data_IF_760541197257
#
_entry.id   IF_760541197257
#
_cell.length_a   1.000
_cell.length_b   1.000
_cell.length_c   1.000
_cell.angle_alpha   90.00
_cell.angle_beta   90.00
_cell.angle_gamma   90.00
#
_symmetry.space_group_name_H-M   'P 1'
#
loop_
_entity.id
_entity.type
_entity.pdbx_description
1 polymer ?
#
# COMPACT_ATOMS: atom_id res chain seq x y z
N UNK A 1 -13.00 -0.24 -4.33
CA UNK A 1 -13.46 1.33 -3.45
C UNK A 1 -11.90 1.94 -2.87
N UNK A 2 -11.62 3.15 -3.20
CA UNK A 2 -10.08 3.84 -2.94
C UNK A 2 -10.22 4.00 -0.81
N UNK A 3 -9.09 3.31 -0.36
CA UNK A 3 -8.48 3.43 0.76
C UNK A 3 -7.73 4.63 1.22
N UNK A 4 -7.08 4.97 0.38
CA UNK A 4 -6.03 5.82 0.91
C UNK A 4 -5.10 6.20 -0.34
N UNK A 5 -4.54 7.75 0.01
CA UNK A 5 -4.22 8.43 -0.91
C UNK A 5 -2.99 9.14 -0.51
N UNK A 6 -1.93 9.13 -1.84
CA UNK A 6 -0.54 9.54 -1.31
C UNK A 6 -0.46 10.92 -2.26
N UNK A 7 -0.28 12.09 -2.23
CA UNK A 7 0.63 12.99 -3.71
C UNK A 7 2.44 12.75 -3.21
N UNK A 8 2.32 12.30 -4.56
CA UNK A 8 3.86 12.23 -5.10
C UNK A 8 4.50 13.45 -5.38
N UNK A 9 6.11 13.69 -5.23
CA UNK A 9 6.75 15.14 -5.85
C UNK A 9 6.27 14.85 -7.23
N UNK A 10 5.91 14.47 -8.04
CA UNK A 10 5.86 14.71 -8.99
C UNK A 10 4.65 15.25 -9.72
N UNK A 11 4.17 15.49 -8.24
CA UNK A 11 2.75 16.08 -8.84
C UNK A 11 1.47 14.50 -9.18
N UNK A 12 1.98 13.33 -9.30
CA UNK A 12 1.06 12.40 -9.37
C UNK A 12 0.66 11.76 -7.95
N UNK A 13 -0.33 11.10 -8.08
CA UNK A 13 -1.17 10.57 -6.73
C UNK A 13 -1.23 8.84 -6.93
N UNK A 14 -0.58 8.33 -5.87
CA UNK A 14 -1.11 7.07 -5.17
C UNK A 14 -1.90 7.03 -4.87
N UNK A 15 -3.02 5.89 -5.31
CA UNK A 15 -4.21 5.07 -4.66
C UNK A 15 -4.29 3.78 -4.53
N UNK A 16 -4.64 3.53 -3.08
CA UNK A 16 -4.57 2.41 -2.43
C UNK A 16 -6.31 1.71 -3.38
N UNK A 17 -6.69 0.83 -3.40
CA UNK A 17 -7.83 0.29 -4.03
C UNK A 17 -8.03 -0.78 -3.46
N UNK A 18 -9.02 -0.78 -2.47
CA UNK A 18 -9.41 -1.99 -1.84
C UNK A 18 -10.90 -2.89 -2.41
N UNK A 19 -11.19 -3.65 -2.44
CA UNK A 19 -12.13 -4.85 -3.11
C UNK A 19 -13.40 -3.94 -3.52
N UNK A 20 -13.78 -3.69 -4.36
CA UNK A 20 -15.00 -3.40 -5.05
C UNK A 20 -16.44 -4.31 -4.39
N UNK A 21 -17.52 -3.92 -4.47
CA UNK A 21 -18.72 -4.72 -4.62
C UNK A 21 -18.86 -5.92 -5.42
N UNK A 22 -18.22 -5.33 -6.65
CA UNK A 22 -18.24 -6.08 -7.68
C UNK A 22 -16.61 -6.79 -8.03
N UNK A 23 -16.43 -7.22 -6.77
CA UNK A 23 -15.71 -8.40 -7.20
C UNK A 23 -13.99 -8.36 -7.63
N UNK A 24 -13.84 -6.88 -7.70
CA UNK A 24 -12.78 -6.81 -8.41
C UNK A 24 -11.43 -7.27 -7.57
N UNK A 25 -10.17 -7.27 -8.19
CA UNK A 25 -9.10 -7.38 -7.00
C UNK A 25 -8.58 -6.16 -6.34
N UNK A 26 -8.06 -6.13 -5.43
CA UNK A 26 -7.24 -4.76 -5.30
C UNK A 26 -6.21 -4.33 -6.03
N UNK A 27 -6.27 -3.36 -5.74
CA UNK A 27 -4.99 -1.99 -6.64
C UNK A 27 -4.58 -1.24 -6.01
N UNK A 28 -3.04 -1.05 -6.48
CA UNK A 28 -2.27 0.19 -6.14
C UNK A 28 -2.11 0.73 -7.48
N UNK A 29 -2.24 1.82 -7.91
CA UNK A 29 -2.74 2.78 -8.93
C UNK A 29 -2.04 4.12 -8.40
N UNK A 30 -0.99 4.50 -9.53
CA UNK A 30 -0.66 6.10 -9.81
C UNK A 30 -1.58 6.38 -11.15
N UNK A 31 -1.92 7.79 -10.57
CA UNK A 31 -2.52 8.31 -11.66
C UNK A 31 -1.72 10.12 -11.86
N UNK A 32 -1.12 10.33 -13.15
CA UNK A 32 -0.26 11.44 -13.47
C UNK A 32 -1.07 12.36 -13.20
N UNK A 33 -0.49 14.06 -13.09
CA UNK A 33 -1.19 15.12 -13.14
C UNK A 33 -2.18 15.26 -14.13
N UNK A 34 -2.26 14.73 -15.46
CA UNK A 34 -2.95 14.77 -16.50
C UNK A 34 -3.77 13.88 -16.87
N UNK A 35 -4.37 13.11 -15.02
CA UNK A 35 -5.18 12.11 -15.11
C UNK A 35 -4.63 10.62 -15.87
N UNK A 36 -3.58 10.26 -16.41
CA UNK A 36 -3.24 9.31 -17.19
C UNK A 36 -3.00 7.99 -15.93
N UNK A 37 -3.72 6.93 -15.88
CA UNK A 37 -3.91 5.91 -14.94
C UNK A 37 -2.63 4.52 -15.37
N UNK A 38 -1.87 4.25 -14.13
CA UNK A 38 -1.05 3.38 -14.25
C UNK A 38 -1.26 2.02 -13.31
N UNK A 39 -1.61 0.54 -13.27
CA UNK A 39 -1.59 0.19 -12.14
C UNK A 39 -0.06 -0.29 -11.86
N UNK A 40 0.20 0.23 -10.72
CA UNK A 40 1.02 -0.27 -10.05
C UNK A 40 1.71 -2.05 -9.46
N UNK A 41 0.74 -2.07 -8.47
CA UNK A 41 0.49 -3.32 -7.98
C UNK A 41 -1.22 -4.24 -8.23
N UNK A 42 -1.34 -5.07 -9.10
CA UNK A 42 -2.63 -5.95 -8.56
C UNK A 42 -2.86 -6.99 -7.81
N UNK A 43 -3.30 -7.35 -6.34
CA UNK A 43 -3.31 -8.40 -5.76
C UNK A 43 -4.10 -9.60 -6.02
N UNK A 44 -4.45 -10.28 -4.93
CA UNK A 44 -5.30 -10.97 -5.31
C UNK A 44 -6.60 -11.22 -4.89
N UNK A 45 -7.75 -11.90 -4.85
CA UNK A 45 -9.31 -11.78 -4.10
C UNK A 45 -8.71 -12.63 -3.19
N UNK A 46 -9.79 -11.69 -2.19
CA UNK A 46 -10.01 -12.14 -0.78
C UNK A 46 -8.78 -10.96 0.55
N UNK A 47 -8.24 -9.86 0.11
CA UNK A 47 -7.46 -9.15 0.75
C UNK A 47 -7.32 -7.62 0.02
N UNK A 48 -6.87 -6.63 0.71
CA UNK A 48 -6.96 -5.17 0.60
C UNK A 48 -5.82 -4.65 0.62
N UNK A 49 -5.21 -3.88 -0.52
CA UNK A 49 -4.33 -2.65 -0.18
C UNK A 49 -4.52 -1.70 0.32
N UNK A 50 -4.17 -1.22 1.28
CA UNK A 50 -4.99 -0.27 2.59
C UNK A 50 -4.03 0.63 2.55
N UNK A 51 -2.73 1.01 3.13
CA UNK A 51 -2.13 2.08 2.99
C UNK A 51 -0.94 2.34 2.01
N UNK A 52 -0.95 3.54 1.93
CA UNK A 52 0.28 3.57 0.81
C UNK A 52 1.10 5.22 1.08
N UNK A 53 2.56 5.10 1.09
CA UNK A 53 3.80 6.07 0.30
C UNK A 53 4.87 5.84 -0.36
N UNK A 54 5.26 6.90 -1.21
CA UNK A 54 6.12 7.16 -1.83
C UNK A 54 7.62 7.82 -1.03
N UNK A 55 8.51 6.86 -0.78
CA UNK A 55 9.53 7.45 -0.02
C UNK A 55 10.19 8.03 -1.33
N UNK A 56 11.51 9.10 -0.92
CA UNK A 56 12.13 10.12 -1.48
C UNK A 56 13.00 9.42 -2.95
N UNK A 57 13.42 8.26 -2.89
CA UNK A 57 13.84 7.38 -3.51
C UNK A 57 13.15 6.97 -4.81
N UNK A 58 12.07 7.26 -4.42
CA UNK A 58 11.06 6.60 -5.63
C UNK A 58 10.08 5.10 -5.42
N UNK A 59 10.32 4.90 -4.71
CA UNK A 59 9.98 3.72 -3.91
C UNK A 59 8.71 3.91 -3.24
N UNK A 60 7.62 2.98 -3.78
CA UNK A 60 6.55 3.04 -3.05
C UNK A 60 6.82 2.08 -2.36
N UNK A 61 5.93 2.22 -0.94
CA UNK A 61 5.57 1.40 0.38
C UNK A 61 4.35 1.03 0.50
N UNK A 62 3.74 0.12 1.23
CA UNK A 62 1.99 -0.16 0.91
C UNK A 62 2.11 -1.19 1.55
N UNK A 63 0.67 -1.27 2.82
CA UNK A 63 0.46 -2.63 3.39
C UNK A 63 -0.60 -3.28 2.96
N UNK A 64 -0.42 -4.57 3.08
CA UNK A 64 -2.08 -5.64 2.50
C UNK A 64 -1.74 -5.92 4.05
N UNK A 65 -3.72 -5.80 4.33
CA UNK A 65 -4.11 -6.30 5.11
C UNK A 65 -5.14 -8.07 4.25
N UNK A 66 -4.86 -9.15 4.77
CA UNK A 66 -4.71 -10.20 4.43
C UNK A 66 -5.33 -11.12 5.63
N UNK A 67 -6.17 -12.39 5.78
CA UNK A 67 -6.17 -13.46 6.52
C UNK A 67 -5.27 -14.19 6.66
N UNK A 68 -4.03 -14.17 5.49
CA UNK A 68 -3.43 -15.07 5.17
C UNK A 68 -1.80 -14.67 5.87
N UNK A 69 -1.17 -15.09 6.61
CA UNK A 69 -0.18 -14.54 7.47
C UNK A 69 1.01 -14.84 5.89
N UNK A 70 0.93 -14.90 5.16
CA UNK A 70 1.81 -14.87 4.08
C UNK A 70 1.51 -13.93 3.25
N UNK A 71 0.63 -13.46 3.76
CA UNK A 71 0.45 -12.28 2.64
C UNK A 71 0.27 -10.86 3.19
N UNK A 72 -0.51 -10.92 4.59
CA UNK A 72 -0.30 -9.84 5.67
C UNK A 72 0.90 -8.96 6.02
N UNK A 73 1.08 -7.84 5.51
CA UNK A 73 2.70 -7.13 5.82
C UNK A 73 2.57 -5.94 5.04
N UNK A 74 3.49 -5.64 5.32
CA UNK A 74 4.32 -4.16 4.85
C UNK A 74 5.09 -4.70 3.48
N UNK A 75 4.69 -3.83 2.30
CA UNK A 75 5.29 -4.23 1.14
C UNK A 75 6.29 -2.87 0.57
N UNK A 76 7.26 -3.35 -0.07
CA UNK A 76 7.83 -2.11 -1.03
C UNK A 76 7.70 -2.43 -2.68
N UNK A 77 7.38 -1.45 -3.36
CA UNK A 77 7.86 -1.65 -4.60
C UNK A 77 9.01 -0.17 -5.47
N UNK A 78 10.19 -0.84 -5.88
CA UNK A 78 11.59 0.01 -6.27
C UNK A 78 10.82 -0.11 -7.43
N UNK A 79 11.39 1.47 -7.81
CA UNK A 79 10.73 2.04 -9.19
C UNK A 79 11.95 1.21 -10.41
N UNK A 80 10.88 0.60 -11.32
CA UNK A 80 10.96 -0.14 -12.38
C UNK A 80 11.29 -1.97 -11.62
N UNK A 81 10.98 -2.01 -11.07
CA UNK A 81 11.83 -2.94 -9.32
C UNK A 81 9.95 -4.36 -9.76
N UNK A 82 10.09 -5.57 -8.44
CA UNK A 82 8.39 -5.84 -8.05
C UNK A 82 8.71 -6.25 -7.15
N UNK A 83 7.20 -6.17 -6.57
CA UNK A 83 6.64 -6.10 -5.01
C UNK A 83 7.72 -7.10 -4.25
N UNK A 84 8.06 -6.46 -3.12
CA UNK A 84 8.89 -7.67 -2.18
C UNK A 84 8.25 -6.96 -0.62
N UNK A 85 7.22 -8.04 0.00
CA UNK A 85 7.42 -8.41 1.46
C UNK A 85 8.73 -7.70 2.45
N UNK A 86 8.43 -6.30 2.86
CA UNK A 86 9.77 -6.01 3.92
C UNK A 86 9.56 -6.26 4.93
N UNK A 87 7.71 -6.78 5.77
CA UNK A 87 7.55 -7.20 7.04
C UNK A 87 6.36 -7.95 6.71
N UNK A 88 6.28 -9.11 7.90
CA UNK A 88 5.47 -9.86 8.26
C UNK A 88 4.38 -8.80 9.58
N UNK A 89 3.40 -8.72 9.11
CA UNK A 89 2.15 -8.49 10.02
C UNK A 89 1.40 -9.44 10.53
N UNK A 90 0.83 -9.34 11.29
CA UNK A 90 -0.50 -10.17 11.93
C UNK A 90 -1.62 -10.35 11.17
N UNK A 91 -1.94 -11.83 10.96
CA UNK A 91 -3.10 -11.71 9.98
C UNK A 91 -4.65 -11.63 10.40
N UNK A 92 -4.51 -11.18 11.73
CA UNK A 92 -5.78 -10.42 12.72
C UNK A 92 -5.49 -9.15 12.58
N UNK A 93 -4.31 -8.65 12.36
CA UNK A 93 -4.62 -7.52 12.02
C UNK A 93 -5.04 -6.19 10.98
N UNK A 94 -5.48 -5.34 11.37
CA UNK A 94 -5.89 -4.12 9.64
C UNK A 94 -5.08 -3.21 10.15
N UNK A 95 -3.66 -3.54 8.93
CA UNK A 95 -2.97 -2.51 8.88
C UNK A 95 -2.80 -1.03 8.26
N UNK A 96 -3.86 -0.32 8.33
CA UNK A 96 -4.47 0.81 7.52
C UNK A 96 -2.97 1.86 7.18
N UNK A 97 -3.02 3.10 8.23
CA UNK A 97 -2.19 3.98 7.99
C UNK A 97 -0.82 3.63 7.71
N UNK A 98 -0.19 4.25 7.08
CA UNK A 98 1.87 3.66 6.36
C UNK A 98 2.36 5.41 6.55
N UNK A 99 3.56 5.56 7.21
CA UNK A 99 3.79 6.69 7.55
C UNK A 99 6.13 6.10 6.97
N UNK A 100 7.10 6.78 6.65
CA UNK A 100 8.30 5.99 6.33
C UNK A 100 9.11 7.78 7.87
N UNK A 101 9.84 7.57 8.75
CA UNK A 101 10.68 8.38 9.73
C UNK A 101 11.38 9.43 8.53
N UNK A 102 11.37 10.56 8.93
CA UNK A 102 11.88 11.28 8.37
C UNK A 102 13.31 11.45 7.99
N UNK A 103 14.14 10.38 9.04
CA UNK A 103 15.65 10.15 9.00
C UNK A 103 15.56 8.76 7.97
N UNK A 104 14.77 8.43 7.22
CA UNK A 104 14.31 6.93 6.30
C UNK A 104 14.67 6.02 7.57
N UNK A 105 14.25 4.46 6.68
CA UNK A 105 14.56 3.59 7.30
C UNK A 105 13.84 2.91 8.21
N UNK A 106 12.80 3.88 8.37
CA UNK A 106 11.62 3.43 9.74
C UNK A 106 10.53 3.43 9.03
N UNK A 107 9.49 2.70 9.16
CA UNK A 107 8.10 2.69 8.59
C UNK A 107 7.55 1.97 9.96
N UNK A 108 6.52 3.15 9.90
CA UNK A 108 5.22 2.98 11.04
C UNK A 108 4.00 2.26 10.47
N UNK A 109 3.05 1.46 10.97
CA UNK A 109 1.93 1.12 10.07
C UNK A 109 0.59 1.28 11.59
N UNK A 110 -0.31 1.69 11.57
CA UNK A 110 -1.18 1.91 12.32
C UNK A 110 -2.01 0.65 12.17
N UNK A 111 -2.22 -0.20 13.60
CA UNK A 111 -3.30 -1.58 13.17
C UNK A 111 -4.47 -0.31 13.40
N UNK A 112 -6.16 -0.44 12.72
CA UNK A 112 -6.92 -0.64 13.05
C UNK A 112 -7.92 -1.50 13.70
N UNK A 113 -7.37 -2.93 14.19
CA UNK A 113 -7.99 -3.38 15.03
C UNK A 113 -7.45 -2.83 16.04
N UNK A 114 -6.39 -3.04 16.73
CA UNK A 114 -5.13 -2.63 17.61
C UNK A 114 -4.99 -1.35 17.19
N UNK A 115 -3.74 -1.02 18.39
CA UNK A 115 -3.05 0.03 18.77
C UNK A 115 -1.80 -0.13 17.51
N UNK A 116 -0.71 0.86 17.54
CA UNK A 116 0.32 1.50 16.27
C UNK A 116 1.48 0.01 16.77
N UNK A 117 1.78 -0.36 15.46
CA UNK A 117 2.45 -2.11 15.37
C UNK A 117 3.71 -1.60 14.91
#
# INVERSE_FOLDING_TARGET
MPENITVNPDASVTLSLIVDHAGQRPRLIRISASGHRTVLVTGQPGYGIIGNLQGGDGTVYYNVWSESPERAGAWNLPPGGQPRRIAALPADGLPNGLTLAPAGGTLYAADSHEAIV
#
